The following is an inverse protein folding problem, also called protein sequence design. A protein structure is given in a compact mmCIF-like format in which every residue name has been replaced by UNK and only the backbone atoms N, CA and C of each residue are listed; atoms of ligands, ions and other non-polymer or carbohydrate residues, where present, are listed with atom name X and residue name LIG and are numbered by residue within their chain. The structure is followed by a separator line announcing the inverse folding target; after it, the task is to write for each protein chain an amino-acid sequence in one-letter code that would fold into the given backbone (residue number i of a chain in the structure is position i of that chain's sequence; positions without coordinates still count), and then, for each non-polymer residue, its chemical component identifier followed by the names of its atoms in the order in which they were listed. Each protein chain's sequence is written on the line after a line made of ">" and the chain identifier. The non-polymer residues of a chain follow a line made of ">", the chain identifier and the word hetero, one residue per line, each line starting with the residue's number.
data_IF_871664938405
#
_entry.id   IF_871664938405
#
_cell.length_a   1.000
_cell.length_b   1.000
_cell.length_c   1.000
_cell.angle_alpha   90.00
_cell.angle_beta   90.00
_cell.angle_gamma   90.00
#
_symmetry.space_group_name_H-M   'P 1'
#
loop_
_entity.id
_entity.type
_entity.pdbx_description
1 polymer ?
#
# COMPACT_ATOMS: atom_id res chain seq x y z
N UNK A 1 6.48 30.97 -24.60
CA UNK A 1 5.13 31.17 -23.58
C UNK A 1 4.98 30.32 -22.38
N UNK A 2 4.54 29.88 -21.50
CA UNK A 2 4.25 28.93 -20.66
C UNK A 2 3.28 28.54 -20.81
N UNK A 3 3.13 27.37 -21.01
CA UNK A 3 1.19 26.27 -21.16
C UNK A 3 1.35 25.04 -20.07
N UNK A 4 1.02 25.60 -18.99
CA UNK A 4 1.37 24.33 -17.65
C UNK A 4 0.09 24.81 -17.01
N UNK A 5 -1.28 24.93 -17.31
CA UNK A 5 -2.32 24.26 -16.55
C UNK A 5 -2.32 23.32 -16.77
N UNK A 6 -2.17 21.78 -15.66
CA UNK A 6 -2.58 20.62 -15.99
C UNK A 6 -4.18 20.31 -15.70
N UNK A 7 -4.94 20.22 -17.11
CA UNK A 7 -6.26 20.35 -17.26
C UNK A 7 -6.65 19.01 -17.81
N UNK A 8 -8.00 18.35 -17.58
CA UNK A 8 -8.68 17.34 -17.24
C UNK A 8 -8.54 17.15 -19.21
N UNK A 9 -9.22 18.02 -19.64
CA UNK A 9 -9.62 17.75 -21.43
C UNK A 9 -7.95 17.64 -22.05
N UNK A 10 -7.11 18.20 -21.55
CA UNK A 10 -5.60 18.16 -22.60
C UNK A 10 -5.01 16.75 -22.40
N UNK A 11 -4.74 16.56 -20.86
CA UNK A 11 -4.94 15.10 -20.52
C UNK A 11 -5.29 13.90 -21.06
N UNK A 12 -6.12 14.11 -21.41
CA UNK A 12 -7.50 13.50 -22.03
C UNK A 12 -7.67 13.21 -23.29
N UNK A 13 -6.88 14.17 -24.48
CA UNK A 13 -6.23 13.99 -25.51
C UNK A 13 -5.17 13.65 -25.35
N UNK A 14 -3.88 13.74 -24.80
CA UNK A 14 -2.94 13.08 -24.77
C UNK A 14 -3.09 11.56 -24.27
N UNK A 15 -3.59 11.27 -23.78
CA UNK A 15 -3.66 10.08 -23.41
C UNK A 15 -4.32 8.82 -24.48
N UNK A 16 -5.35 9.57 -25.26
CA UNK A 16 -5.98 9.14 -26.06
C UNK A 16 -5.17 8.95 -27.28
N UNK A 17 -4.12 10.04 -27.33
CA UNK A 17 -3.20 9.95 -28.67
C UNK A 17 -2.04 8.75 -28.28
N UNK A 18 -1.95 8.72 -27.09
CA UNK A 18 -0.90 7.45 -26.65
C UNK A 18 -1.38 6.45 -27.12
N UNK A 19 -2.69 5.97 -26.45
CA UNK A 19 -3.52 5.23 -26.73
C UNK A 19 -4.29 4.54 -28.12
N UNK A 20 -4.25 5.12 -29.03
CA UNK A 20 -4.53 4.80 -30.36
C UNK A 20 -3.07 4.83 -31.61
N UNK A 21 -1.72 5.13 -30.50
CA UNK A 21 -0.48 5.16 -31.63
C UNK A 21 0.03 3.71 -31.10
N UNK A 22 -0.19 3.09 -29.82
CA UNK A 22 0.82 2.62 -29.19
C UNK A 22 -0.14 1.67 -28.95
N UNK A 23 -1.53 1.21 -28.81
CA UNK A 23 -2.32 0.27 -28.91
C UNK A 23 -2.05 -0.67 -27.41
N UNK A 24 -1.51 -0.37 -26.09
CA UNK A 24 -1.37 -1.14 -25.49
C UNK A 24 -2.22 -2.66 -25.06
N UNK A 25 -1.68 -3.30 -23.87
CA UNK A 25 -3.10 -4.75 -23.81
C UNK A 25 -3.60 -3.97 -22.73
N UNK A 26 -4.49 -3.94 -23.16
CA UNK A 26 -5.64 -3.84 -21.52
C UNK A 26 -5.14 -4.73 -20.61
N UNK A 27 -4.87 -4.08 -19.23
CA UNK A 27 -4.37 -4.99 -18.15
C UNK A 27 -6.15 -5.75 -17.69
N UNK A 28 -6.07 -6.28 -17.42
CA UNK A 28 -6.98 -7.42 -16.49
C UNK A 28 -7.13 -7.08 -15.83
N UNK A 29 -8.48 -6.28 -14.95
CA UNK A 29 -9.41 -6.29 -14.04
C UNK A 29 -8.58 -6.89 -12.59
N UNK A 30 -8.59 -6.39 -11.82
CA UNK A 30 -7.60 -7.49 -10.31
C UNK A 30 -9.06 -7.99 -10.14
N UNK A 31 -8.76 -9.26 -9.46
CA UNK A 31 -9.71 -9.79 -8.90
C UNK A 31 -10.33 -9.09 -7.32
N UNK A 32 -11.86 -9.80 -7.36
CA UNK A 32 -12.38 -9.23 -5.78
C UNK A 32 -11.59 -9.05 -4.84
N UNK A 33 -10.66 -10.49 -4.72
CA UNK A 33 -9.72 -10.98 -3.39
C UNK A 33 -8.60 -9.95 -3.21
N UNK A 34 -8.31 -9.33 -4.51
CA UNK A 34 -7.23 -8.19 -4.48
C UNK A 34 -7.81 -6.85 -4.45
N UNK A 35 -8.98 -6.73 -4.83
CA UNK A 35 -9.61 -5.21 -4.42
C UNK A 35 -9.64 -5.14 -2.87
N UNK A 36 -10.37 -6.41 -2.38
CA UNK A 36 -10.38 -6.60 -0.58
C UNK A 36 -9.21 -6.70 -0.43
N UNK A 37 -8.13 -7.23 -0.41
CA UNK A 37 -6.79 -6.93 0.21
C UNK A 37 -6.00 -5.80 0.29
N UNK A 38 -5.91 -4.66 -0.71
CA UNK A 38 -5.92 -3.71 -0.98
C UNK A 38 -6.71 -2.67 -0.44
N UNK A 39 -8.30 -3.07 -0.43
CA UNK A 39 -8.75 -1.81 1.08
C UNK A 39 -8.58 -2.28 2.01
N UNK A 40 -8.22 -3.33 2.94
CA UNK A 40 -7.33 -3.67 3.92
C UNK A 40 -6.31 -3.02 4.49
N UNK A 41 -5.31 -3.04 3.57
CA UNK A 41 -3.91 -2.65 3.61
C UNK A 41 -3.96 -1.06 3.52
N UNK A 42 -4.47 -0.74 2.99
CA UNK A 42 -4.66 0.75 2.47
C UNK A 42 -5.56 1.16 4.03
N UNK A 43 -6.16 1.14 4.74
CA UNK A 43 -6.69 1.13 6.00
C UNK A 43 -5.99 1.25 6.68
N UNK A 44 -5.21 0.36 7.32
CA UNK A 44 -4.04 -0.16 7.96
C UNK A 44 -2.97 0.64 7.62
N UNK A 45 -2.37 1.32 6.51
CA UNK A 45 -1.51 2.60 6.04
C UNK A 45 -1.83 3.57 6.53
N UNK A 46 -3.48 3.62 6.02
CA UNK A 46 -3.97 5.23 7.44
C UNK A 46 -3.78 5.16 8.36
N UNK A 47 -4.15 4.13 9.73
CA UNK A 47 -3.91 3.65 10.56
C UNK A 47 -2.41 4.16 11.41
N UNK A 48 -1.49 3.61 10.51
CA UNK A 48 -0.46 3.68 10.71
C UNK A 48 0.33 5.13 10.80
N UNK A 49 0.04 5.73 9.67
CA UNK A 49 0.43 7.02 9.33
C UNK A 49 -0.61 7.96 10.39
N UNK A 50 -1.76 7.78 11.05
CA UNK A 50 -2.06 8.56 12.38
C UNK A 50 -1.50 8.64 13.42
N UNK A 51 -1.11 7.20 13.73
CA UNK A 51 0.24 6.90 14.96
C UNK A 51 1.20 7.51 15.04
N UNK A 52 1.67 7.50 13.53
CA UNK A 52 3.10 8.32 13.31
C UNK A 52 2.79 10.23 13.77
N UNK A 53 1.68 10.31 13.13
CA UNK A 53 1.06 11.59 13.68
C UNK A 53 1.42 12.00 14.84
N UNK A 54 0.79 11.14 15.72
CA UNK A 54 0.59 10.80 17.32
C UNK A 54 1.93 10.74 18.22
N UNK A 55 2.63 10.18 17.83
CA UNK A 55 3.99 9.34 17.94
C UNK A 55 5.15 11.25 18.28
N UNK A 56 5.06 11.77 17.21
CA UNK A 56 5.69 13.31 17.12
C UNK A 56 4.58 13.90 17.96
N UNK A 57 3.42 14.21 18.07
CA UNK A 57 3.15 15.09 18.93
C UNK A 57 3.15 14.86 20.49
N UNK A 58 3.38 13.67 20.88
CA UNK A 58 3.55 13.21 21.83
C UNK A 58 4.94 13.24 22.91
N UNK A 59 6.03 13.89 21.28
CA UNK A 59 7.45 14.30 21.71
C UNK A 59 7.65 15.38 21.90
N UNK A 60 6.58 15.89 21.20
CA UNK A 60 6.12 17.74 21.71
C UNK A 60 5.64 18.46 22.85
N UNK A 61 4.67 17.18 23.76
CA UNK A 61 3.95 17.17 24.44
C UNK A 61 4.59 17.76 25.72
N UNK A 62 4.10 18.36 26.56
CA UNK A 62 4.29 19.03 27.97
C UNK A 62 3.34 19.14 29.06
N UNK A 63 2.24 18.78 28.38
CA UNK A 63 0.99 18.88 29.80
C UNK A 63 0.60 17.23 30.15
N UNK A 64 0.28 16.53 31.06
CA UNK A 64 0.15 15.07 31.64
C UNK A 64 -0.95 15.30 31.08
N UNK A 65 -1.26 15.64 30.70
CA UNK A 65 -3.08 15.41 31.07
C UNK A 65 -3.45 15.50 28.75
N UNK A 66 -2.23 15.67 28.20
CA UNK A 66 -2.14 15.51 27.06
C UNK A 66 -1.39 14.62 26.85
N UNK A 67 -0.16 14.17 27.15
CA UNK A 67 0.54 12.92 27.46
C UNK A 67 -0.44 12.01 27.42
N UNK A 68 -0.85 11.66 28.60
CA UNK A 68 -1.58 10.46 28.60
C UNK A 68 -2.90 10.20 27.50
N UNK A 69 -3.72 11.33 26.97
CA UNK A 69 -4.17 10.89 26.25
C UNK A 69 -3.85 10.69 25.09
N UNK A 70 -2.39 11.12 24.56
CA UNK A 70 -2.02 10.66 23.17
C UNK A 70 -1.30 9.55 23.35
N UNK A 71 -1.07 9.39 24.83
CA UNK A 71 -0.62 7.53 24.96
C UNK A 71 -1.71 6.65 24.34
N UNK A 72 -2.87 6.56 25.19
CA UNK A 72 -4.22 5.98 25.16
C UNK A 72 -4.28 5.84 23.36
N UNK A 73 -4.44 7.05 22.43
CA UNK A 73 -4.75 6.81 21.12
C UNK A 73 -3.74 6.54 20.76
N UNK A 74 -2.82 6.36 21.19
CA UNK A 74 -1.47 5.26 20.14
C UNK A 74 -1.54 4.07 20.43
N UNK A 75 -2.34 3.58 21.72
CA UNK A 75 -2.35 2.37 22.16
C UNK A 75 -3.56 1.87 21.34
N UNK A 76 -4.64 2.66 21.13
CA UNK A 76 -5.97 2.14 20.48
C UNK A 76 -5.39 1.70 18.75
N UNK A 77 -5.09 2.80 18.32
CA UNK A 77 -4.27 2.73 17.03
C UNK A 77 -3.46 1.56 17.13
N UNK A 78 -2.87 1.09 17.90
CA UNK A 78 -1.94 -0.14 17.81
C UNK A 78 -2.58 -1.32 18.04
N UNK A 79 -3.82 -1.05 18.91
CA UNK A 79 -5.03 -2.66 18.56
C UNK A 79 -5.31 -2.99 17.47
N UNK A 80 -5.58 -1.43 16.92
CA UNK A 80 -6.42 -1.30 15.22
C UNK A 80 -6.12 -2.23 14.63
N UNK A 81 -4.32 -1.50 14.65
CA UNK A 81 -3.27 -1.86 13.48
C UNK A 81 -3.14 -3.87 13.42
N UNK A 82 -3.01 -3.70 14.71
CA UNK A 82 -3.13 -5.65 14.87
C UNK A 82 -4.40 -6.18 14.29
N UNK A 83 -5.55 -5.72 14.70
CA UNK A 83 -6.71 -6.26 13.91
C UNK A 83 -6.26 -6.88 12.60
N UNK A 84 -6.45 -5.17 11.86
CA UNK A 84 -6.60 -5.52 10.72
C UNK A 84 -5.45 -6.50 10.18
N UNK A 85 -4.26 -6.31 10.45
CA UNK A 85 -3.05 -7.08 10.09
C UNK A 85 -3.56 -8.58 10.20
N UNK A 86 -4.59 -9.25 11.14
CA UNK A 86 -4.60 -10.37 11.17
C UNK A 86 -5.95 -10.45 10.43
N UNK A 87 -6.62 -10.17 9.99
CA UNK A 87 -7.59 -9.89 9.19
C UNK A 87 -7.00 -10.22 7.38
N UNK A 88 -5.88 -9.11 7.29
CA UNK A 88 -5.24 -9.13 5.65
C UNK A 88 -4.40 -10.79 5.54
N UNK A 89 -3.72 -11.22 6.53
CA UNK A 89 -3.19 -12.30 6.80
C UNK A 89 -4.52 -13.86 6.76
N UNK A 90 -5.22 -13.77 7.48
CA UNK A 90 -6.22 -14.72 6.92
C UNK A 90 -7.07 -14.78 5.67
N UNK A 91 -6.85 -13.32 4.66
CA UNK A 91 -7.38 -13.09 3.34
C UNK A 91 -6.21 -14.06 2.77
N UNK A 92 -4.90 -13.69 2.95
CA UNK A 92 -3.95 -14.09 2.30
C UNK A 92 -3.76 -15.88 2.72
N UNK A 93 -3.93 -16.67 3.60
CA UNK A 93 -4.19 -17.80 4.18
C UNK A 93 -5.25 -18.75 3.42
N UNK A 94 -6.14 -17.95 2.68
CA UNK A 94 -7.64 -19.14 2.10
C UNK A 94 -6.97 -18.60 0.82
N UNK A 95 -6.30 -18.08 0.22
CA UNK A 95 -5.33 -18.37 -1.15
C UNK A 95 -4.20 -19.17 -0.75
N UNK A 96 -4.11 -20.29 -1.65
CA UNK A 96 -3.37 -21.59 -1.60
C UNK A 96 -1.66 -20.76 -2.12
N UNK A 97 -1.90 -20.12 -3.64
CA UNK A 97 -1.06 -19.71 -3.72
C UNK A 97 -0.34 -18.73 -3.21
N UNK A 98 -1.30 -17.20 -2.60
CA UNK A 98 -0.67 -15.93 -1.96
C UNK A 98 0.50 -16.85 -0.78
N UNK A 99 -0.55 -17.35 0.41
CA UNK A 99 0.30 -18.51 0.90
C UNK A 99 1.61 -18.68 1.12
N UNK A 100 1.56 -19.37 -0.22
CA UNK A 100 3.16 -19.65 -0.62
C UNK A 100 4.03 -18.39 -1.03
N UNK A 101 3.87 -17.57 -1.92
CA UNK A 101 4.42 -16.62 -2.04
C UNK A 101 4.67 -15.51 -0.76
N UNK A 102 3.85 -15.75 0.33
CA UNK A 102 4.21 -15.00 1.67
C UNK A 102 5.30 -15.90 2.49
N UNK A 103 4.99 -17.20 2.13
CA UNK A 103 6.19 -18.20 2.84
C UNK A 103 7.36 -18.05 2.62
N UNK A 104 7.43 -17.97 0.90
CA UNK A 104 8.89 -17.40 0.50
C UNK A 104 9.09 -16.70 0.02
N UNK A 105 8.41 -15.13 0.53
CA UNK A 105 9.02 -13.74 1.11
C UNK A 105 9.45 -13.85 2.39
N UNK A 106 8.94 -14.34 3.14
CA UNK A 106 9.10 -14.18 4.69
C UNK A 106 10.65 -15.00 4.59
N UNK A 107 10.92 -16.09 4.08
CA UNK A 107 12.24 -16.74 3.57
C UNK A 107 13.69 -15.38 3.53
N UNK A 108 13.03 -14.80 3.16
CA UNK A 108 14.54 -13.71 2.32
C UNK A 108 14.34 -12.87 3.80
N UNK A 109 15.87 -12.85 3.80
CA UNK A 109 16.45 -11.79 4.80
C UNK A 109 16.31 -10.98 4.70
N UNK A 110 15.72 -9.55 5.67
CA UNK A 110 15.37 -8.76 5.55
C UNK A 110 13.62 -8.34 4.92
N UNK A 111 13.14 -8.97 4.56
CA UNK A 111 11.41 -8.88 4.44
C UNK A 111 10.70 -9.35 5.79
N UNK A 112 10.00 -8.33 6.42
CA UNK A 112 9.06 -8.74 7.38
C UNK A 112 8.01 -9.55 6.85
N UNK A 113 7.19 -10.17 7.75
CA UNK A 113 6.28 -11.04 7.73
C UNK A 113 4.95 -9.75 7.53
N UNK A 114 5.40 -8.75 7.90
CA UNK A 114 4.26 -7.75 7.59
C UNK A 114 4.33 -6.88 6.06
N UNK A 115 5.79 -6.29 6.06
CA UNK A 115 6.01 -6.07 4.84
C UNK A 115 5.94 -7.06 3.24
N UNK A 116 6.01 -8.28 3.68
CA UNK A 116 5.21 -9.64 2.80
C UNK A 116 3.86 -9.49 2.64
N UNK A 117 2.80 -9.55 3.80
CA UNK A 117 1.67 -8.77 3.48
C UNK A 117 1.18 -8.00 2.63
N UNK A 118 2.21 -6.52 3.03
CA UNK A 118 1.76 -5.50 2.26
C UNK A 118 2.15 -5.41 0.67
N UNK A 119 3.10 -5.83 0.48
CA UNK A 119 3.85 -6.37 -1.25
C UNK A 119 2.65 -7.27 -1.50
N UNK A 120 2.38 -8.18 -1.07
CA UNK A 120 1.02 -8.73 -1.88
C UNK A 120 -0.11 -8.30 -2.10
N UNK A 121 -0.43 -7.53 -1.26
CA UNK A 121 -1.79 -6.62 -1.15
C UNK A 121 -1.55 -5.68 -2.17
N UNK A 122 -0.58 -4.85 -2.31
CA UNK A 122 -0.34 -3.55 -2.74
C UNK A 122 0.37 -4.02 -4.49
N UNK A 123 1.04 -5.19 -4.55
CA UNK A 123 1.76 -5.31 -5.74
C UNK A 123 1.18 -6.75 -6.32
N UNK A 124 0.26 -7.05 -6.72
CA UNK A 124 0.13 -8.47 -7.76
C UNK A 124 0.60 -8.91 -8.58
N UNK A 125 1.32 -7.74 -9.36
CA UNK A 125 2.22 -7.94 -10.28
C UNK A 125 3.83 -8.97 -9.90
N UNK A 126 4.00 -8.62 -8.65
CA UNK A 126 5.37 -9.01 -7.99
C UNK A 126 5.72 -10.67 -8.59
N UNK A 127 6.64 -10.72 -9.20
CA UNK A 127 6.41 -12.07 -9.48
C UNK A 127 6.67 -12.46 -10.95
N UNK A 128 5.47 -11.63 -11.26
CA UNK A 128 4.82 -11.95 -12.74
C UNK A 128 5.46 -10.82 -13.84
N UNK A 129 6.24 -9.50 -13.20
CA UNK A 129 6.85 -8.65 -13.56
C UNK A 129 8.39 -8.33 -13.84
N UNK A 130 8.77 -8.19 -14.59
CA UNK A 130 10.53 -7.81 -14.55
C UNK A 130 11.05 -6.77 -12.84
N UNK A 131 12.01 -7.24 -12.38
CA UNK A 131 12.40 -6.29 -11.18
C UNK A 131 12.47 -5.03 -11.29
N UNK A 132 12.80 -4.31 -12.87
CA UNK A 132 12.88 -3.40 -13.06
C UNK A 132 11.59 -2.37 -13.55
N UNK A 133 10.03 -3.27 -14.27
CA UNK A 133 8.78 -2.74 -14.34
C UNK A 133 8.60 -2.78 -12.98
N UNK A 134 8.47 -3.42 -12.16
CA UNK A 134 8.14 -3.54 -10.09
C UNK A 134 9.02 -2.21 -9.86
N UNK A 135 9.78 -1.99 -9.92
CA UNK A 135 10.29 -0.55 -9.36
C UNK A 135 10.06 0.73 -9.90
N UNK A 136 9.60 0.68 -11.59
CA UNK A 136 9.26 1.64 -12.01
C UNK A 136 7.64 1.82 -11.72
N UNK A 137 6.97 0.72 -11.11
CA UNK A 137 5.46 0.59 -10.84
C UNK A 137 5.36 1.73 -9.03
N UNK A 138 6.11 0.98 -8.35
CA UNK A 138 6.56 1.49 -7.00
C UNK A 138 7.30 2.83 -7.12
N UNK A 139 7.73 3.81 -8.16
CA UNK A 139 8.39 4.71 -8.17
C UNK A 139 9.80 4.57 -7.49
N UNK A 140 10.35 3.55 -7.57
CA UNK A 140 11.63 3.19 -7.32
C UNK A 140 12.55 3.49 -7.96
N UNK A 141 11.98 2.96 -9.31
CA UNK A 141 12.99 3.17 -10.37
C UNK A 141 13.74 4.55 -10.48
N UNK A 142 15.24 4.92 -11.02
CA UNK A 142 15.54 6.15 -11.50
C UNK A 142 15.07 6.90 -12.37
#
# INVERSE_FOLDING_TARGET
>A
TRRRAKTDPLDARMLSGYGRRYNPEAEPAPSEEVEQLQSLAGHRDQLVGMRATLKKQLSEAFEEIVITSLEDLIADLDTRIKAFESQIAAVIRQNQDTARDHALMVSVPGVSKVGALSLLALLPELGQRSPKAIAALVGLAP
#
